data_IF_284804996702
#
_entry.id   IF_284804996702
#
_cell.length_a   1.000
_cell.length_b   1.000
_cell.length_c   1.000
_cell.angle_alpha   90.00
_cell.angle_beta   90.00
_cell.angle_gamma   90.00
#
_symmetry.space_group_name_H-M   'P 1'
#
loop_
_entity.id
_entity.type
_entity.pdbx_description
1 polymer ?
#
# COMPACT_ATOMS: atom_id res chain seq x y z
N UNK A 1 27.63 -31.74 -32.04
CA UNK A 1 27.12 -33.41 -32.19
C UNK A 1 26.26 -33.72 -31.93
N UNK A 2 25.74 -34.61 -33.47
CA UNK A 2 24.15 -35.17 -33.13
C UNK A 2 24.28 -36.45 -33.10
N UNK A 3 23.45 -37.17 -32.85
CA UNK A 3 23.19 -38.48 -33.06
C UNK A 3 21.56 -38.38 -32.89
N UNK A 4 21.13 -38.57 -34.16
CA UNK A 4 19.68 -39.16 -34.74
C UNK A 4 19.53 -40.47 -34.21
N UNK A 5 18.63 -41.50 -33.95
CA UNK A 5 17.52 -42.36 -35.14
C UNK A 5 17.66 -43.65 -34.01
N UNK A 6 16.33 -44.36 -34.53
CA UNK A 6 15.59 -45.50 -34.36
C UNK A 6 14.82 -45.98 -33.39
N UNK A 7 13.37 -46.28 -33.63
CA UNK A 7 12.80 -47.60 -34.05
C UNK A 7 11.57 -47.61 -34.49
N UNK A 8 11.35 -47.99 -35.82
CA UNK A 8 9.98 -48.12 -36.34
C UNK A 8 9.87 -49.63 -36.33
N UNK A 9 9.30 -49.90 -35.86
CA UNK A 9 8.28 -51.27 -35.55
C UNK A 9 6.66 -51.32 -36.76
N UNK A 10 7.23 -51.88 -37.54
CA UNK A 10 5.69 -52.30 -38.68
C UNK A 10 4.93 -53.68 -37.97
N UNK A 11 3.77 -53.36 -37.46
CA UNK A 11 2.75 -54.40 -37.49
C UNK A 11 2.46 -55.57 -38.34
N UNK A 12 2.08 -56.11 -38.33
CA UNK A 12 1.74 -57.21 -40.33
C UNK A 12 0.15 -57.15 -39.43
N UNK A 13 -0.47 -57.44 -41.09
CA UNK A 13 -1.68 -57.50 -41.20
C UNK A 13 -1.90 -59.25 -41.21
N UNK A 14 -2.74 -59.96 -40.45
CA UNK A 14 -2.67 -61.23 -41.31
C UNK A 14 -4.75 -61.13 -41.40
N UNK A 15 -5.18 -61.80 -42.15
CA UNK A 15 -6.92 -62.19 -42.43
C UNK A 15 -7.57 -63.05 -41.75
N UNK A 16 -8.51 -63.36 -41.06
CA UNK A 16 -9.35 -64.03 -40.47
C UNK A 16 -11.32 -63.95 -41.45
N UNK A 17 -11.37 -64.86 -41.80
CA UNK A 17 -12.61 -65.91 -41.88
C UNK A 17 -13.74 -65.47 -41.45
N UNK A 18 -14.88 -64.80 -42.19
CA UNK A 18 -15.95 -64.38 -41.59
C UNK A 18 -17.08 -66.34 -41.53
N UNK A 19 -17.57 -66.24 -40.80
CA UNK A 19 -18.56 -67.39 -40.11
C UNK A 19 -19.65 -66.49 -40.48
N UNK A 20 -20.84 -66.82 -41.23
CA UNK A 20 -21.84 -66.46 -40.81
C UNK A 20 -22.88 -67.55 -40.49
N UNK A 21 -23.42 -67.71 -39.32
CA UNK A 21 -24.30 -68.41 -38.47
C UNK A 21 -25.67 -67.61 -38.59
N UNK A 22 -26.54 -68.40 -39.12
CA UNK A 22 -27.83 -67.77 -38.89
C UNK A 22 -28.66 -68.25 -37.64
N UNK A 23 -28.80 -67.19 -36.61
CA UNK A 23 -29.74 -67.40 -35.72
C UNK A 23 -31.62 -67.65 -36.15
N UNK A 24 -32.09 -68.38 -35.58
CA UNK A 24 -33.50 -68.60 -35.59
C UNK A 24 -34.21 -67.22 -34.94
N UNK A 25 -35.10 -66.96 -35.87
CA UNK A 25 -36.72 -65.78 -35.46
C UNK A 25 -36.52 -65.91 -34.39
N UNK A 26 -37.32 -67.09 -33.39
CA UNK A 26 -37.64 -67.41 -32.23
C UNK A 26 -36.37 -66.92 -30.82
N UNK A 27 -35.03 -66.98 -31.58
CA UNK A 27 -34.26 -66.84 -30.28
C UNK A 27 -33.79 -64.96 -30.22
N UNK A 28 -33.68 -64.01 -31.71
CA UNK A 28 -34.42 -63.25 -31.63
C UNK A 28 -35.47 -62.25 -30.84
N UNK A 29 -36.32 -62.74 -30.02
CA UNK A 29 -37.52 -62.10 -29.52
C UNK A 29 -36.83 -61.96 -28.39
N UNK A 30 -36.61 -63.61 -27.93
CA UNK A 30 -36.41 -63.08 -26.31
C UNK A 30 -35.18 -62.59 -25.55
N UNK A 31 -33.86 -61.86 -26.45
CA UNK A 31 -32.87 -61.58 -26.50
C UNK A 31 -32.90 -59.52 -26.55
N UNK A 32 -34.25 -59.25 -26.72
CA UNK A 32 -34.45 -57.67 -27.09
C UNK A 32 -34.50 -57.23 -25.74
N UNK A 33 -35.69 -57.57 -25.05
CA UNK A 33 -36.00 -57.49 -23.21
C UNK A 33 -35.21 -57.11 -22.33
N UNK A 34 -33.64 -58.24 -22.73
CA UNK A 34 -32.29 -58.37 -21.94
C UNK A 34 -31.73 -56.96 -22.35
N UNK A 35 -31.38 -56.93 -23.73
CA UNK A 35 -30.40 -56.20 -24.15
C UNK A 35 -31.06 -54.49 -23.86
N UNK A 36 -31.82 -54.54 -23.73
CA UNK A 36 -32.94 -53.35 -23.46
C UNK A 36 -32.21 -53.11 -21.66
N UNK A 37 -32.60 -53.89 -20.69
CA UNK A 37 -32.49 -53.82 -19.60
C UNK A 37 -31.24 -53.69 -19.34
N UNK A 38 -30.37 -54.45 -19.76
CA UNK A 38 -28.50 -54.21 -19.48
C UNK A 38 -28.16 -53.01 -20.33
N UNK A 39 -29.09 -52.49 -21.05
CA UNK A 39 -28.82 -50.93 -22.07
C UNK A 39 -28.62 -49.80 -20.89
N UNK A 40 -30.12 -49.95 -20.54
CA UNK A 40 -30.64 -48.85 -19.36
C UNK A 40 -29.89 -48.94 -18.00
N UNK A 41 -29.55 -50.06 -17.19
CA UNK A 41 -28.97 -50.20 -16.83
C UNK A 41 -27.71 -49.60 -16.27
N UNK A 42 -26.70 -50.15 -17.54
CA UNK A 42 -25.42 -49.71 -18.07
C UNK A 42 -25.96 -47.78 -18.46
N UNK A 43 -26.66 -47.62 -18.36
CA UNK A 43 -26.70 -46.13 -19.05
C UNK A 43 -26.98 -45.30 -17.84
N UNK A 44 -28.28 -45.92 -16.87
CA UNK A 44 -28.04 -45.68 -15.27
C UNK A 44 -26.71 -45.87 -14.32
N UNK A 45 -26.28 -46.42 -14.52
CA UNK A 45 -24.83 -46.69 -13.94
C UNK A 45 -23.79 -46.07 -14.65
N UNK A 46 -23.36 -45.26 -15.55
CA UNK A 46 -23.24 -44.42 -16.49
C UNK A 46 -23.48 -42.73 -15.96
N UNK A 47 -24.87 -42.73 -15.35
CA UNK A 47 -25.16 -41.22 -15.09
C UNK A 47 -25.17 -41.11 -13.37
N UNK A 48 -25.21 -42.49 -12.61
CA UNK A 48 -24.78 -42.48 -11.27
C UNK A 48 -23.63 -41.80 -10.97
N UNK A 49 -22.57 -42.60 -11.93
CA UNK A 49 -20.74 -42.68 -11.59
C UNK A 49 -20.45 -41.49 -12.14
N UNK A 50 -21.06 -40.70 -12.96
CA UNK A 50 -21.34 -39.33 -13.43
C UNK A 50 -20.92 -37.97 -12.39
N UNK A 51 -22.43 -38.83 -11.56
CA UNK A 51 -23.09 -37.57 -10.89
C UNK A 51 -22.32 -37.59 -9.81
N UNK A 52 -21.86 -39.26 -9.79
CA UNK A 52 -20.06 -39.31 -8.30
C UNK A 52 -19.45 -38.47 -8.44
N UNK A 53 -18.70 -38.44 -9.45
CA UNK A 53 -17.78 -37.78 -10.15
C UNK A 53 -18.41 -36.44 -9.82
N UNK A 54 -19.25 -35.39 -10.76
CA UNK A 54 -19.34 -34.29 -10.71
C UNK A 54 -19.76 -34.12 -8.71
N UNK A 55 -20.29 -34.82 -8.18
CA UNK A 55 -20.01 -34.28 -6.77
C UNK A 55 -19.03 -34.26 -5.97
N UNK A 56 -17.94 -35.34 -6.40
CA UNK A 56 -16.68 -35.05 -5.74
C UNK A 56 -16.05 -34.41 -6.18
N UNK A 57 -15.91 -33.21 -7.00
CA UNK A 57 -15.33 -31.99 -7.86
C UNK A 57 -15.98 -30.66 -7.47
N UNK A 58 -17.29 -30.85 -6.72
CA UNK A 58 -17.72 -29.52 -5.89
C UNK A 58 -17.16 -29.22 -4.57
N UNK A 59 -16.32 -30.58 -3.84
CA UNK A 59 -15.72 -30.67 -2.54
C UNK A 59 -14.40 -30.00 -2.74
N UNK A 60 -14.45 -28.39 -2.18
CA UNK A 60 -13.31 -27.72 -2.24
C UNK A 60 -12.07 -27.09 -3.17
N UNK A 61 -12.44 -26.66 -4.36
CA UNK A 61 -11.65 -25.40 -4.08
C UNK A 61 -12.59 -24.34 -3.39
N UNK A 62 -12.34 -23.88 -2.15
CA UNK A 62 -12.23 -22.99 -1.55
C UNK A 62 -10.99 -22.19 -1.99
N UNK A 63 -11.13 -20.98 -3.02
CA UNK A 63 -10.35 -20.18 -3.45
C UNK A 63 -9.49 -19.86 -2.19
N UNK A 64 -8.32 -19.59 -2.73
CA UNK A 64 -7.61 -18.93 -1.25
C UNK A 64 -8.26 -17.97 -0.89
N UNK A 65 -8.38 -17.88 0.59
CA UNK A 65 -8.40 -16.78 1.51
C UNK A 65 -8.23 -15.56 1.41
N UNK A 66 -9.21 -14.86 0.63
CA UNK A 66 -9.12 -13.37 0.40
C UNK A 66 -9.21 -12.61 1.28
N UNK A 67 -9.48 -12.95 2.34
CA UNK A 67 -9.98 -11.89 4.02
C UNK A 67 -9.22 -12.83 4.58
N UNK A 68 -8.14 -12.48 5.55
CA UNK A 68 -7.16 -12.82 6.74
C UNK A 68 -7.62 -12.07 8.03
N UNK A 69 -8.34 -12.42 9.06
CA UNK A 69 -8.70 -11.48 9.97
C UNK A 69 -7.20 -11.62 11.65
N UNK A 70 -6.92 -10.27 11.65
CA UNK A 70 -5.98 -10.04 12.61
C UNK A 70 -6.57 -10.30 14.51
N UNK A 71 -6.43 -10.54 15.32
CA UNK A 71 -6.97 -10.06 16.57
C UNK A 71 -6.66 -10.12 17.88
N UNK A 72 -6.07 -9.83 18.31
CA UNK A 72 -5.05 -10.28 19.94
C UNK A 72 -6.11 -10.86 20.47
N UNK A 73 -7.42 -10.96 20.60
CA UNK A 73 -8.17 -12.09 21.71
C UNK A 73 -8.07 -13.57 21.36
N UNK A 74 -6.96 -13.69 19.62
CA UNK A 74 -6.99 -15.32 19.94
C UNK A 74 -8.92 -15.31 18.42
N UNK A 75 -9.90 -14.74 18.41
CA UNK A 75 -10.62 -14.93 17.65
C UNK A 75 -10.64 -14.92 16.11
N UNK A 76 -9.39 -14.27 15.88
CA UNK A 76 -9.17 -13.95 14.35
C UNK A 76 -8.13 -15.39 14.07
N UNK A 77 -7.57 -15.34 12.37
CA UNK A 77 -6.62 -16.47 12.27
C UNK A 77 -5.19 -15.83 12.46
N UNK A 78 -4.57 -14.99 13.08
CA UNK A 78 -3.71 -14.16 13.63
C UNK A 78 -4.03 -13.47 14.75
N UNK A 79 -3.13 -13.23 16.00
CA UNK A 79 -2.81 -12.38 16.67
C UNK A 79 -1.74 -11.25 16.72
N UNK A 80 -0.89 -11.35 15.30
CA UNK A 80 0.26 -10.50 15.23
C UNK A 80 -0.38 -10.11 13.78
N UNK A 81 0.07 -8.97 13.62
CA UNK A 81 -0.23 -8.05 12.04
C UNK A 81 0.67 -8.95 11.40
N UNK A 82 2.46 -8.51 11.77
CA UNK A 82 3.59 -8.89 11.35
C UNK A 82 3.71 -10.51 10.49
N UNK A 83 2.20 -11.51 11.25
CA UNK A 83 2.62 -12.85 11.33
C UNK A 83 1.27 -13.06 9.87
N UNK A 84 0.67 -11.82 10.07
CA UNK A 84 -0.75 -12.51 9.09
C UNK A 84 0.20 -11.71 7.19
N UNK A 85 0.48 -11.01 7.33
CA UNK A 85 1.52 -10.06 6.60
C UNK A 85 2.31 -11.15 5.86
N UNK A 86 2.94 -12.34 6.87
CA UNK A 86 4.01 -13.19 6.38
C UNK A 86 3.62 -14.62 5.76
N UNK A 87 2.46 -14.82 5.90
CA UNK A 87 1.30 -15.47 5.63
C UNK A 87 0.55 -15.90 4.34
N UNK A 88 0.62 -14.40 3.85
CA UNK A 88 0.53 -14.19 2.35
C UNK A 88 1.24 -14.76 1.49
N UNK A 89 1.19 -15.44 0.18
CA UNK A 89 2.00 -15.89 -0.45
C UNK A 89 2.54 -14.20 -1.17
N UNK A 90 3.87 -15.07 -1.51
CA UNK A 90 4.78 -13.54 -2.12
C UNK A 90 4.35 -13.92 -3.69
N UNK A 91 4.06 -11.84 -4.26
CA UNK A 91 3.67 -11.59 -5.28
C UNK A 91 1.91 -12.31 -5.54
N UNK A 92 1.10 -12.52 -4.65
CA UNK A 92 -0.08 -12.31 -4.90
C UNK A 92 -1.00 -12.79 -5.95
N UNK A 93 -1.18 -13.70 -6.51
CA UNK A 93 -2.14 -13.63 -7.48
C UNK A 93 -3.29 -12.92 -7.93
N UNK A 94 -3.38 -12.46 -6.69
CA UNK A 94 -5.09 -12.39 -6.31
C UNK A 94 -4.89 -10.86 -4.89
N UNK A 95 -6.18 -10.40 -4.96
CA UNK A 95 -5.32 -8.72 -3.88
C UNK A 95 -6.30 -9.90 -2.55
N UNK A 96 -5.39 -9.45 -1.51
CA UNK A 96 -5.99 -10.24 -0.28
C UNK A 96 -6.35 -8.52 0.66
N UNK A 97 -7.15 -9.01 1.68
CA UNK A 97 -7.40 -8.07 2.76
C UNK A 97 -7.40 -8.67 3.98
N UNK A 98 -6.29 -7.88 4.80
CA UNK A 98 -6.23 -8.00 6.42
C UNK A 98 -6.82 -7.06 6.68
N UNK A 99 -7.72 -7.48 8.17
CA UNK A 99 -8.65 -6.85 8.42
C UNK A 99 -7.98 -7.16 10.07
N UNK A 100 -7.95 -5.87 10.68
CA UNK A 100 -7.82 -5.73 11.98
C UNK A 100 -8.52 -5.23 12.85
N UNK A 101 -8.76 -5.98 13.89
CA UNK A 101 -9.85 -5.69 14.90
C UNK A 101 -9.59 -4.58 16.21
N UNK A 102 -10.38 -3.66 16.23
CA UNK A 102 -9.55 -3.10 17.57
C UNK A 102 -8.53 -3.29 18.21
N UNK A 103 -8.03 -2.82 18.93
CA UNK A 103 -6.54 -3.03 19.60
C UNK A 103 -5.81 -2.63 19.51
N UNK A 104 -4.23 -2.44 20.81
CA UNK A 104 -3.26 -1.80 20.35
C UNK A 104 -2.20 -3.08 20.10
N UNK A 105 -1.37 -2.75 19.19
CA UNK A 105 -0.58 -3.68 18.65
C UNK A 105 0.63 -2.88 18.35
N UNK A 106 1.73 -3.36 19.31
CA UNK A 106 2.71 -3.21 19.59
C UNK A 106 3.91 -3.91 19.11
N UNK A 107 4.09 -3.55 17.79
CA UNK A 107 4.93 -4.14 17.09
C UNK A 107 5.29 -3.25 15.90
N UNK A 108 6.45 -3.87 14.73
CA UNK A 108 7.34 -3.29 14.14
C UNK A 108 6.55 -3.66 13.08
N UNK A 109 5.94 -3.58 11.93
CA UNK A 109 4.88 -4.58 11.11
C UNK A 109 5.96 -3.75 9.56
N UNK A 110 6.35 -4.72 8.64
CA UNK A 110 6.95 -4.28 8.07
C UNK A 110 6.31 -5.43 6.84
N UNK A 111 5.62 -4.08 5.90
CA UNK A 111 5.45 -4.79 4.13
C UNK A 111 6.79 -5.04 3.07
N UNK A 112 7.19 -6.27 2.90
CA UNK A 112 8.05 -6.19 1.85
C UNK A 112 7.78 -6.09 0.59
N UNK A 113 9.08 -5.65 -0.57
CA UNK A 113 8.95 -5.82 -1.78
C UNK A 113 8.51 -6.64 -2.57
N UNK A 114 8.44 -7.79 -1.99
CA UNK A 114 7.70 -9.19 -2.63
C UNK A 114 5.79 -9.19 -2.22
N UNK A 115 5.70 -8.19 -1.56
CA UNK A 115 4.27 -8.45 -0.89
C UNK A 115 3.43 -7.23 -1.50
N UNK A 116 2.49 -7.96 -2.52
CA UNK A 116 1.70 -6.58 -3.69
C UNK A 116 0.32 -6.60 -2.99
N UNK A 117 -0.63 -6.05 -3.54
CA UNK A 117 -1.89 -6.43 -3.86
C UNK A 117 -2.29 -6.50 -2.68
N UNK A 118 -2.11 -5.87 -1.25
CA UNK A 118 -2.75 -5.79 0.23
C UNK A 118 -3.40 -4.38 0.54
N UNK A 119 -4.76 -5.21 0.59
CA UNK A 119 -5.56 -4.00 1.60
C UNK A 119 -5.28 -4.35 3.31
N UNK A 120 -4.77 -3.20 4.27
CA UNK A 120 -4.76 -3.67 5.59
C UNK A 120 -5.82 -2.51 5.98
N UNK A 121 -6.93 -2.83 6.75
CA UNK A 121 -7.99 -2.48 7.02
C UNK A 121 -8.09 -2.16 8.77
N UNK A 122 -8.68 -1.63 9.36
CA UNK A 122 -8.20 -1.78 10.54
C UNK A 122 -10.21 -1.49 10.84
N UNK A 123 -10.60 -2.28 11.96
CA UNK A 123 -11.94 -1.69 12.28
C UNK A 123 -12.85 -0.74 12.40
N UNK A 124 -11.63 -0.04 13.41
CA UNK A 124 -11.42 1.91 13.08
C UNK A 124 -10.19 2.57 13.57
N UNK A 125 -10.21 3.20 12.98
CA UNK A 125 -8.84 4.42 13.23
C UNK A 125 -9.02 4.42 14.18
N UNK A 126 -9.76 4.80 14.95
CA UNK A 126 -9.74 5.35 16.44
C UNK A 126 -9.22 4.34 17.56
N UNK A 127 -9.36 2.90 17.28
CA UNK A 127 -8.89 1.90 18.03
C UNK A 127 -8.09 1.01 17.64
N UNK A 128 -8.13 0.58 16.31
CA UNK A 128 -6.90 0.02 15.85
C UNK A 128 -5.85 0.86 15.30
N UNK A 129 -5.00 0.42 16.38
CA UNK A 129 -3.89 1.26 16.87
C UNK A 129 -2.03 0.25 16.81
N UNK A 130 -1.28 0.71 15.60
CA UNK A 130 0.20 -0.01 15.65
C UNK A 130 0.92 1.32 15.99
N UNK A 131 1.90 0.83 17.18
CA UNK A 131 2.67 1.68 17.61
C UNK A 131 3.70 1.06 17.97
N UNK A 132 5.02 1.46 17.77
CA UNK A 132 6.05 1.22 18.48
C UNK A 132 7.23 2.65 18.99
N UNK A 133 8.19 2.24 19.60
CA UNK A 133 9.00 3.54 20.28
C UNK A 133 10.56 3.29 20.16
N UNK A 134 11.13 3.43 18.79
CA UNK A 134 11.91 3.24 17.74
C UNK A 134 12.62 4.85 17.27
N UNK A 135 13.99 5.05 18.28
CA UNK A 135 14.31 6.30 17.59
C UNK A 135 15.74 6.09 16.84
N UNK A 136 16.13 7.78 16.24
CA UNK A 136 17.48 8.07 15.85
C UNK A 136 18.45 7.63 17.28
N UNK A 137 19.38 7.48 17.55
CA UNK A 137 20.44 7.47 18.56
C UNK A 137 20.15 6.29 19.52
N UNK A 138 19.05 5.76 19.41
CA UNK A 138 18.55 4.46 20.27
C UNK A 138 20.14 3.55 20.20
N UNK A 139 20.60 3.18 21.24
CA UNK A 139 21.76 1.98 21.09
C UNK A 139 21.24 0.81 20.77
N UNK A 140 21.85 -0.07 19.56
CA UNK A 140 21.15 -1.45 19.21
C UNK A 140 22.21 -2.20 19.28
N UNK A 141 22.20 -3.42 19.74
CA UNK A 141 23.45 -4.35 19.32
C UNK A 141 23.54 -5.33 17.97
N UNK A 142 24.24 -5.23 17.12
CA UNK A 142 24.11 -5.53 15.94
C UNK A 142 24.95 -7.46 16.21
N UNK A 143 25.31 -8.35 15.37
CA UNK A 143 25.66 -9.33 15.61
C UNK A 143 27.03 -9.25 15.44
N UNK A 144 28.01 -9.91 16.33
CA UNK A 144 29.53 -9.70 16.90
C UNK A 144 29.86 -8.59 18.52
N UNK A 145 28.55 -8.84 19.05
CA UNK A 145 28.42 -7.84 20.39
C UNK A 145 28.93 -6.14 19.88
N UNK A 146 28.64 -5.66 18.77
CA UNK A 146 29.24 -4.07 18.70
C UNK A 146 28.25 -3.14 19.32
N UNK A 147 28.20 -2.75 20.15
CA UNK A 147 27.44 -1.69 19.65
C UNK A 147 27.24 -0.32 19.22
N UNK A 148 26.03 -0.18 18.73
CA UNK A 148 25.95 0.92 17.45
C UNK A 148 24.25 1.58 17.78
N UNK A 149 24.63 3.23 17.11
CA UNK A 149 23.23 3.97 17.29
C UNK A 149 21.99 3.33 15.58
N UNK A 150 20.88 3.44 16.20
CA UNK A 150 19.88 3.39 14.95
C UNK A 150 20.07 4.85 14.04
N UNK A 151 19.96 4.43 13.31
CA UNK A 151 19.95 5.49 12.10
C UNK A 151 18.11 5.96 12.14
N UNK A 152 17.69 6.96 11.37
CA UNK A 152 16.44 7.18 11.24
C UNK A 152 15.36 6.32 10.75
N UNK A 153 15.68 5.74 9.17
CA UNK A 153 15.08 4.91 8.78
C UNK A 153 15.04 3.82 9.31
N UNK A 154 15.41 3.15 10.39
CA UNK A 154 15.31 1.80 10.79
C UNK A 154 14.15 2.27 12.18
N UNK A 155 13.98 3.88 12.07
CA UNK A 155 12.59 3.73 13.43
C UNK A 155 11.47 3.22 13.47
N UNK A 156 10.86 3.34 12.06
CA UNK A 156 9.82 3.03 11.38
C UNK A 156 8.97 2.15 12.58
N UNK A 157 7.33 2.28 12.72
CA UNK A 157 6.72 1.89 13.21
C UNK A 157 5.91 0.77 11.94
N UNK A 158 5.77 1.66 10.92
CA UNK A 158 5.38 0.54 9.94
C UNK A 158 5.88 1.10 8.56
N UNK A 159 6.99 0.06 7.86
CA UNK A 159 7.84 -0.05 6.72
C UNK A 159 6.56 -0.84 5.50
N UNK A 160 6.40 0.18 4.61
CA UNK A 160 5.41 -0.41 3.13
C UNK A 160 6.55 0.08 2.60
N UNK A 161 7.40 -1.17 1.77
CA UNK A 161 8.63 -2.11 0.49
C UNK A 161 7.49 -2.53 -0.74
N UNK A 162 6.12 -2.56 -0.32
CA UNK A 162 5.46 -3.65 -1.24
C UNK A 162 4.57 -2.60 -2.30
N UNK A 163 4.05 -2.92 -3.16
CA UNK A 163 3.83 -2.22 -4.14
C UNK A 163 2.04 -2.64 -4.45
N UNK A 164 1.18 -1.21 -4.52
CA UNK A 164 -0.50 -1.54 -4.56
C UNK A 164 -0.70 -1.66 -3.34
N UNK A 165 -0.21 -0.93 -1.98
CA UNK A 165 -0.45 -1.65 -0.73
C UNK A 165 -1.87 -0.04 -0.19
N UNK A 166 -2.48 -0.89 -0.04
CA UNK A 166 -3.59 -0.29 0.88
C UNK A 166 -3.37 0.14 2.23
N UNK A 167 -3.79 1.16 3.15
CA UNK A 167 -3.89 1.06 4.36
C UNK A 167 -4.77 1.88 4.84
N UNK A 168 -5.69 1.35 5.43
CA UNK A 168 -7.14 2.39 5.71
C UNK A 168 -7.11 2.18 7.24
N UNK A 169 -8.12 3.10 7.92
CA UNK A 169 -9.00 3.17 9.37
C UNK A 169 -7.88 2.36 10.20
N UNK A 170 -6.82 3.06 9.92
CA UNK A 170 -5.49 2.48 11.12
C UNK A 170 -5.08 3.72 11.83
N UNK A 171 -5.19 3.90 12.88
CA UNK A 171 -3.53 4.69 13.96
C UNK A 171 -2.41 3.74 13.70
N UNK A 172 -1.31 4.82 12.70
CA UNK A 172 -0.05 3.94 13.11
C UNK A 172 0.98 5.54 13.74
N UNK A 173 1.18 4.70 15.06
CA UNK A 173 2.04 5.69 15.93
C UNK A 173 3.43 5.40 16.05
N UNK A 174 4.31 6.10 16.33
CA UNK A 174 5.61 6.32 16.86
C UNK A 174 6.16 6.77 18.45
N UNK A 175 5.38 6.05 19.08
CA UNK A 175 5.80 6.46 20.75
C UNK A 175 6.57 7.18 21.49
N UNK A 176 7.70 6.79 20.98
CA UNK A 176 9.15 7.18 21.16
C UNK A 176 9.11 8.56 21.95
N UNK A 177 8.30 9.42 21.87
CA UNK A 177 8.26 11.10 22.34
C UNK A 177 8.88 11.72 22.07
N UNK A 178 9.41 13.04 21.84
CA UNK A 178 10.16 14.04 21.63
C UNK A 178 11.82 13.67 21.78
N UNK A 179 12.25 12.82 20.95
CA UNK A 179 13.67 12.25 21.64
C UNK A 179 14.79 12.50 20.30
N UNK A 180 13.76 12.79 19.13
CA UNK A 180 14.39 12.78 18.19
C UNK A 180 14.00 12.37 16.73
N UNK A 181 14.42 12.15 15.47
CA UNK A 181 14.06 11.84 14.29
C UNK A 181 13.21 10.31 14.86
N UNK A 182 11.79 9.73 14.59
CA UNK A 182 11.01 8.89 15.33
C UNK A 182 10.14 8.64 13.64
N UNK A 183 10.29 8.16 13.19
CA UNK A 183 8.93 7.54 12.01
C UNK A 183 7.89 6.43 12.55
N UNK A 184 6.54 6.95 12.25
CA UNK A 184 5.26 6.15 12.38
C UNK A 184 5.62 5.17 11.22
N UNK A 185 5.31 6.46 9.97
CA UNK A 185 5.05 5.37 8.59
C UNK A 185 6.28 5.46 7.46
N UNK A 186 6.89 4.84 7.51
CA UNK A 186 7.80 4.76 6.10
C UNK A 186 7.04 4.11 4.92
N UNK A 187 6.78 4.61 4.08
CA UNK A 187 6.57 3.90 2.29
C UNK A 187 7.91 4.09 1.55
N UNK A 188 8.21 2.86 0.82
CA UNK A 188 9.62 2.68 -0.77
C UNK A 188 8.58 2.58 -1.78
N UNK A 189 7.10 1.32 -1.61
CA UNK A 189 7.16 1.18 -2.78
C UNK A 189 6.28 1.63 -3.42
N UNK A 190 5.50 1.78 -4.55
CA UNK A 190 4.71 2.29 -5.39
C UNK A 190 3.23 2.33 -5.54
N UNK A 191 2.87 3.36 -6.14
CA UNK A 191 1.02 2.99 -5.71
C UNK A 191 0.21 2.40 -4.23
N UNK A 192 0.95 3.11 -3.00
CA UNK A 192 0.46 3.32 -2.23
C UNK A 192 -0.76 4.26 -1.53
N UNK A 193 -1.70 3.66 -0.94
CA UNK A 193 -3.40 4.43 -0.74
C UNK A 193 -2.98 4.31 0.92
N UNK A 194 -3.38 5.40 1.42
CA UNK A 194 -3.46 5.63 3.01
C UNK A 194 -4.65 6.60 2.94
N UNK A 195 -5.66 5.59 3.75
CA UNK A 195 -7.00 6.26 3.83
C UNK A 195 -7.70 5.94 4.70
N UNK A 196 -8.14 7.46 5.27
CA UNK A 196 -8.80 7.31 6.59
C UNK A 196 -7.78 7.20 8.03
N UNK A 197 -7.18 6.86 7.85
CA UNK A 197 -5.80 6.77 8.78
C UNK A 197 -5.40 8.20 9.51
N UNK A 198 -4.76 8.05 11.05
CA UNK A 198 -4.15 8.71 12.10
C UNK A 198 -2.47 8.64 11.95
N UNK A 199 -1.28 9.06 11.42
CA UNK A 199 -0.35 9.06 11.55
C UNK A 199 0.03 9.92 12.34
N UNK A 200 0.58 9.45 13.97
CA UNK A 200 0.66 9.89 14.79
C UNK A 200 2.75 9.84 15.14
N UNK A 201 3.42 11.07 15.33
CA UNK A 201 4.71 11.16 16.16
C UNK A 201 5.01 12.47 16.35
N UNK A 202 6.53 12.87 16.28
CA UNK A 202 6.36 13.82 16.45
C UNK A 202 7.74 14.21 15.68
N UNK A 203 9.23 14.51 15.59
CA UNK A 203 10.23 15.01 14.45
C UNK A 203 10.43 13.57 13.14
N UNK A 204 10.03 13.62 12.30
CA UNK A 204 9.95 13.13 10.89
C UNK A 204 8.94 11.41 11.39
N UNK A 205 7.90 12.08 11.45
CA UNK A 205 6.45 11.41 11.89
C UNK A 205 6.20 10.05 10.44
N UNK A 206 6.62 10.79 8.80
CA UNK A 206 6.24 10.36 7.43
C UNK A 206 7.22 10.57 6.84
N UNK A 207 7.93 9.54 6.86
CA UNK A 207 8.93 9.05 5.24
C UNK A 207 8.24 8.72 4.60
N UNK A 208 8.42 9.09 2.90
CA UNK A 208 8.00 8.94 1.81
C UNK A 208 9.42 9.07 0.77
N UNK A 209 10.06 7.68 1.41
CA UNK A 209 11.15 7.21 0.48
C UNK A 209 10.66 6.58 -1.28
N UNK A 210 11.74 6.38 -2.12
CA UNK A 210 11.91 6.25 -3.15
C UNK A 210 11.49 7.57 -3.94
N UNK A 211 12.34 7.84 -5.30
CA UNK A 211 11.82 9.36 -5.52
C UNK A 211 11.30 9.21 -6.87
N UNK A 212 10.59 7.30 -7.61
CA UNK A 212 9.55 7.34 -8.38
C UNK A 212 8.59 6.79 -7.91
N UNK A 213 8.52 6.38 -6.15
CA UNK A 213 6.93 6.36 -6.03
C UNK A 213 6.27 6.99 -5.60
N UNK A 214 4.79 6.64 -6.23
CA UNK A 214 3.50 7.24 -6.00
C UNK A 214 2.91 7.11 -4.95
N UNK A 215 2.31 8.13 -4.03
CA UNK A 215 1.64 7.37 -2.47
C UNK A 215 0.59 8.42 -2.70
N UNK A 216 -0.88 7.93 -2.09
CA UNK A 216 -2.25 9.00 -2.43
C UNK A 216 -2.27 9.12 -0.50
N UNK A 217 -2.79 9.93 0.16
CA UNK A 217 -3.16 10.07 0.99
C UNK A 217 -4.55 10.57 1.45
N UNK A 218 -5.77 9.98 1.50
CA UNK A 218 -6.93 10.79 1.66
C UNK A 218 -7.73 10.73 2.94
N UNK A 219 -7.87 11.71 3.80
CA UNK A 219 -8.78 11.67 4.69
C UNK A 219 -7.99 11.62 5.97
N UNK A 220 -6.72 11.64 5.68
CA UNK A 220 -5.84 11.18 6.90
C UNK A 220 -5.64 12.51 7.72
N UNK A 221 -5.37 12.38 9.48
CA UNK A 221 -4.76 13.15 10.55
C UNK A 221 -3.47 12.65 10.14
N UNK A 222 -2.26 13.51 9.98
CA UNK A 222 -0.84 14.05 10.25
C UNK A 222 -0.45 14.96 11.27
N UNK A 223 0.15 14.07 12.54
CA UNK A 223 0.81 15.59 13.17
C UNK A 223 2.29 14.77 13.81
N UNK A 224 2.96 16.54 14.06
CA UNK A 224 4.19 16.13 14.29
C UNK A 224 4.88 17.65 14.53
N UNK A 225 6.22 17.31 14.94
CA UNK A 225 6.70 18.37 15.59
C UNK A 225 7.59 19.29 14.42
N UNK A 226 8.82 18.44 13.96
CA UNK A 226 9.86 18.94 12.98
C UNK A 226 9.73 18.23 11.68
N UNK A 227 10.17 18.47 10.35
CA UNK A 227 10.19 17.86 9.01
C UNK A 227 9.09 16.56 9.47
N UNK A 228 8.08 16.46 9.91
CA UNK A 228 7.08 15.97 10.24
C UNK A 228 6.80 15.05 8.91
N UNK A 229 7.34 15.38 7.37
CA UNK A 229 6.26 14.82 6.35
C UNK A 229 7.32 15.13 5.33
N UNK A 230 8.21 13.71 5.13
CA UNK A 230 9.68 13.78 4.52
C UNK A 230 9.88 13.14 3.36
N UNK A 231 10.69 13.24 2.51
CA UNK A 231 11.08 12.25 1.71
C UNK A 231 11.52 13.05 0.18
N UNK A 232 11.47 11.84 -1.05
CA UNK A 232 11.96 12.08 -2.21
C UNK A 232 10.26 11.43 -2.93
N UNK A 233 9.47 10.89 -2.41
CA UNK A 233 8.39 10.34 -3.18
C UNK A 233 7.42 11.70 -3.80
N UNK A 234 6.53 11.42 -4.82
CA UNK A 234 5.87 12.00 -5.06
C UNK A 234 4.50 11.40 -4.57
N UNK A 235 3.93 12.50 -3.98
CA UNK A 235 2.44 12.21 -3.41
C UNK A 235 1.61 13.71 -3.54
N UNK A 236 0.53 13.42 -2.99
CA UNK A 236 -0.66 13.74 -3.42
C UNK A 236 -1.72 13.21 -1.80
N UNK A 237 -1.88 14.82 -1.29
CA UNK A 237 -2.73 14.77 0.15
C UNK A 237 -3.99 15.45 -0.47
N UNK A 238 -5.02 14.87 0.14
CA UNK A 238 -6.56 14.79 -0.43
C UNK A 238 -6.80 15.15 1.22
N UNK A 239 -7.84 16.43 1.57
CA UNK A 239 -8.85 16.25 2.40
C UNK A 239 -8.48 15.79 3.57
N UNK A 240 -6.51 16.32 3.84
CA UNK A 240 -5.87 15.73 5.15
C UNK A 240 -5.97 16.78 6.49
N UNK A 241 -6.24 16.54 7.51
CA UNK A 241 -5.89 17.41 8.77
C UNK A 241 -4.07 17.22 8.97
N UNK A 242 -3.41 18.26 8.68
CA UNK A 242 -2.04 18.26 9.00
C UNK A 242 -2.17 19.52 10.02
N UNK A 243 -1.23 18.48 11.31
CA UNK A 243 -1.73 19.62 12.89
C UNK A 243 0.05 19.31 13.29
N UNK A 244 0.22 20.33 13.45
CA UNK A 244 1.88 20.89 13.95
C UNK A 244 1.59 20.94 15.64
N UNK A 245 2.59 20.44 16.20
CA UNK A 245 2.75 20.02 17.57
C UNK A 245 3.87 20.86 18.40
N UNK A 246 4.50 21.85 17.22
CA UNK A 246 5.80 22.86 17.84
C UNK A 246 6.02 23.91 16.50
N UNK A 247 6.94 25.01 17.35
CA UNK A 247 7.27 26.34 16.27
C UNK A 247 8.09 25.08 15.47
N UNK A 248 8.26 24.85 14.28
CA UNK A 248 9.28 24.24 13.27
C UNK A 248 8.37 23.87 12.24
N UNK A 249 8.50 22.91 11.70
CA UNK A 249 8.42 23.08 9.85
C UNK A 249 7.58 21.72 9.74
N UNK A 250 7.04 21.66 8.56
CA UNK A 250 5.69 20.91 8.30
C UNK A 250 6.18 19.91 7.64
N UNK A 251 7.15 20.32 6.25
CA UNK A 251 7.81 19.43 5.38
C UNK A 251 8.83 19.32 5.07
N UNK A 252 9.80 18.26 4.49
CA UNK A 252 11.36 18.23 4.40
C UNK A 252 11.70 17.43 3.02
N UNK A 253 10.85 18.40 1.93
CA UNK A 253 11.41 17.30 0.61
C UNK A 253 12.47 17.12 0.01
N UNK A 254 12.79 16.27 -0.39
CA UNK A 254 13.61 15.81 -1.10
C UNK A 254 13.98 15.52 -2.89
N UNK A 255 12.97 16.24 -3.33
CA UNK A 255 12.65 15.63 -4.61
C UNK A 255 13.70 15.65 -5.33
N UNK A 256 13.57 14.25 -6.52
CA UNK A 256 15.18 14.71 -7.75
C UNK A 256 15.03 15.42 -8.15
N UNK A 257 15.85 16.16 -8.95
CA UNK A 257 15.69 17.19 -10.29
C UNK A 257 14.97 16.44 -11.54
N UNK A 258 14.40 15.60 -11.60
CA UNK A 258 14.15 15.04 -12.89
C UNK A 258 12.74 14.84 -12.42
N UNK A 259 12.31 14.73 -11.01
CA UNK A 259 11.02 14.69 -11.01
C UNK A 259 10.03 15.58 -11.17
N UNK A 260 8.83 15.65 -12.17
CA UNK A 260 8.25 16.83 -12.61
C UNK A 260 7.16 17.40 -11.01
N UNK A 261 6.88 16.50 -10.12
CA UNK A 261 6.23 16.94 -9.32
C UNK A 261 6.88 16.23 -7.61
N UNK A 262 6.55 16.77 -6.84
CA UNK A 262 6.67 16.50 -5.41
C UNK A 262 5.64 15.92 -4.67
N UNK A 263 5.42 16.72 -3.27
CA UNK A 263 4.54 16.86 -2.53
C UNK A 263 3.30 17.80 -2.90
N UNK A 264 2.04 17.37 -3.09
CA UNK A 264 0.57 18.10 -3.60
C UNK A 264 -0.26 18.11 -2.51
N UNK A 265 -0.59 19.02 -1.45
CA UNK A 265 -1.40 19.29 -0.70
C UNK A 265 -2.79 20.00 -1.25
N UNK A 266 -3.68 19.43 -1.17
CA UNK A 266 -4.75 19.79 -2.26
C UNK A 266 -6.21 19.77 -1.34
N UNK A 267 -6.86 20.92 -0.62
CA UNK A 267 -8.36 20.93 0.26
C UNK A 267 -7.90 20.60 1.57
N UNK A 268 -6.41 20.87 2.43
CA UNK A 268 -5.92 20.07 3.37
C UNK A 268 -6.30 21.28 4.75
N UNK A 269 -6.25 21.09 5.59
CA UNK A 269 -6.86 21.62 6.68
C UNK A 269 -5.15 22.00 7.49
N UNK A 270 -4.52 23.05 7.88
CA UNK A 270 -3.45 22.94 8.69
C UNK A 270 -3.82 23.53 10.24
N UNK A 271 -3.72 22.38 10.91
CA UNK A 271 -4.06 23.02 12.78
C UNK A 271 -2.54 22.91 13.71
N UNK A 272 -3.10 23.65 14.67
CA UNK A 272 -1.56 23.53 15.41
C UNK A 272 -2.08 23.61 16.78
N UNK A 273 -1.37 22.97 18.00
CA UNK A 273 -1.27 22.78 19.00
C UNK A 273 -1.80 24.60 19.49
N UNK A 274 -2.33 24.94 20.92
CA UNK A 274 -2.78 26.42 20.90
C UNK A 274 -1.74 27.22 21.50
N UNK A 275 -0.64 26.57 21.74
CA UNK A 275 0.77 27.36 21.82
C UNK A 275 1.49 27.77 20.36
N UNK A 276 1.65 26.94 19.45
CA UNK A 276 2.03 26.93 18.60
C UNK A 276 1.42 28.27 17.17
N UNK A 277 2.42 28.73 17.22
CA UNK A 277 2.24 30.21 16.17
C UNK A 277 3.50 30.47 15.42
N UNK A 278 4.43 29.86 15.14
CA UNK A 278 6.11 30.15 14.30
C UNK A 278 6.53 28.60 13.75
N UNK A 279 5.46 28.60 12.46
CA UNK A 279 5.47 27.67 11.59
C UNK A 279 5.56 27.45 10.58
N UNK A 280 7.03 27.17 9.74
CA UNK A 280 6.68 26.83 8.48
C UNK A 280 5.79 26.15 7.66
N UNK A 281 5.45 26.17 6.26
CA UNK A 281 4.85 25.01 5.70
C UNK A 281 5.96 24.05 4.68
N UNK A 282 7.52 24.50 5.09
CA UNK A 282 8.75 23.33 4.68
C UNK A 282 9.48 24.01 4.57
N UNK A 283 10.80 23.42 4.39
CA UNK A 283 12.14 23.69 4.22
C UNK A 283 13.13 22.56 3.05
N UNK A 284 13.73 22.91 2.35
CA UNK A 284 14.28 22.14 1.26
C UNK A 284 15.19 20.96 1.79
N UNK A 285 15.41 19.98 2.48
CA UNK A 285 16.14 19.09 2.40
C UNK A 285 16.81 18.47 1.40
N UNK A 286 16.84 18.68 0.10
CA UNK A 286 17.59 18.97 -1.14
C UNK A 286 17.29 19.59 -2.07
N UNK A 287 17.92 20.29 -2.85
CA UNK A 287 17.90 21.12 -3.55
C UNK A 287 16.69 21.23 -4.84
N UNK A 288 16.55 20.68 -5.07
CA UNK A 288 14.96 20.40 -6.05
C UNK A 288 13.90 20.10 -5.05
N UNK A 289 13.83 20.33 -3.80
CA UNK A 289 12.59 19.90 -3.19
C UNK A 289 11.43 20.72 -3.52
N UNK A 290 10.03 19.92 -4.08
CA UNK A 290 9.28 20.41 -4.45
C UNK A 290 7.90 20.26 -3.73
N UNK A 291 7.30 20.94 -3.06
CA UNK A 291 6.20 21.16 -2.51
C UNK A 291 5.35 22.51 -3.25
N UNK A 292 3.90 22.08 -2.80
CA UNK A 292 2.65 22.74 -3.27
C UNK A 292 1.49 22.45 -2.22
N UNK A 293 1.44 23.33 -2.00
CA UNK A 293 -0.71 23.84 -1.24
C UNK A 293 -1.40 24.27 -2.10
N UNK A 294 -2.56 23.49 -2.52
CA UNK A 294 -3.95 24.01 -3.20
C UNK A 294 -4.77 24.13 -2.72
N UNK A 295 -5.77 25.09 -2.17
CA UNK A 295 -7.11 25.23 -1.98
C UNK A 295 -7.16 24.57 -0.65
N UNK A 296 -6.22 24.84 0.05
CA UNK A 296 -6.09 24.34 1.75
C UNK A 296 -6.52 25.65 2.33
N UNK A 297 -7.01 25.15 3.95
CA UNK A 297 -7.06 26.18 4.88
C UNK A 297 -5.83 26.66 5.74
N UNK A 298 -5.03 27.41 5.68
CA UNK A 298 -3.81 27.60 6.63
C UNK A 298 -3.83 28.42 7.97
N UNK A 299 -4.03 27.68 9.16
CA UNK A 299 -4.49 28.12 10.02
C UNK A 299 -3.44 29.31 10.50
N UNK A 300 -3.70 30.15 11.72
CA UNK A 300 -2.81 31.12 11.78
C UNK A 300 -1.46 31.02 12.87
N UNK A 301 -1.08 29.59 12.61
CA UNK A 301 0.19 29.34 13.47
C UNK A 301 1.21 29.61 12.47
N UNK A 302 0.58 29.92 10.98
CA UNK A 302 2.02 29.37 9.71
C UNK A 302 2.44 31.06 9.50
N UNK A 303 3.74 30.79 9.45
CA UNK A 303 4.72 32.22 9.23
C UNK A 303 4.33 32.65 8.01
N UNK A 304 4.57 34.32 8.02
CA UNK A 304 4.49 35.15 7.22
C UNK A 304 5.33 34.74 5.73
N UNK A 305 6.31 34.32 6.19
CA UNK A 305 7.15 33.62 5.03
C UNK A 305 7.33 32.94 4.60
N UNK A 306 6.04 31.83 5.37
CA UNK A 306 5.89 30.76 4.62
C UNK A 306 6.93 29.45 4.63
N UNK A 307 8.04 29.59 4.25
CA UNK A 307 8.87 28.76 3.71
C UNK A 307 10.29 29.06 4.26
N UNK A 308 11.44 28.32 4.59
CA UNK A 308 12.49 28.54 4.67
C UNK A 308 13.81 27.55 4.16
N UNK A 309 15.10 28.07 3.70
CA UNK A 309 15.90 27.55 2.69
C UNK A 309 16.50 26.48 3.36
N UNK A 310 16.75 26.26 4.40
CA UNK A 310 17.60 25.17 5.20
C UNK A 310 18.50 25.97 5.56
N UNK A 311 18.86 27.32 5.84
CA UNK A 311 20.23 27.86 5.84
C UNK A 311 20.83 27.67 4.56
N UNK A 312 20.76 27.59 3.49
CA UNK A 312 21.42 27.62 2.55
C UNK A 312 20.60 28.32 0.97
N UNK A 313 20.89 29.66 1.23
CA UNK A 313 20.40 30.58 -0.10
C UNK A 313 20.60 29.62 -1.33
N UNK A 314 20.97 28.94 -1.52
CA UNK A 314 21.58 28.26 -3.07
C UNK A 314 19.94 27.31 -3.20
N UNK A 315 19.64 26.83 -2.10
CA UNK A 315 18.25 26.19 -2.36
C UNK A 315 17.02 26.95 -2.91
N UNK A 316 17.47 28.60 -2.73
CA UNK A 316 16.07 29.51 -3.06
C UNK A 316 16.20 29.23 -4.73
N UNK A 317 17.16 28.75 -5.83
CA UNK A 317 17.17 29.00 -7.13
C UNK A 317 16.77 27.86 -7.43
N UNK A 318 16.82 26.64 -7.19
CA UNK A 318 16.09 25.36 -7.18
C UNK A 318 15.16 24.66 -6.68
N UNK A 319 14.43 24.84 -5.65
CA UNK A 319 13.28 24.35 -4.49
C UNK A 319 12.13 25.45 -5.46
N UNK A 320 11.23 24.14 -5.37
CA UNK A 320 10.02 23.84 -6.21
C UNK A 320 8.48 24.08 -5.46
N UNK A 321 8.76 25.35 -4.59
CA UNK A 321 7.72 25.58 -3.40
C UNK A 321 6.80 26.50 -4.52
N UNK A 322 5.11 26.39 -4.01
CA UNK A 322 4.00 27.06 -4.30
C UNK A 322 2.98 26.58 -3.90
N UNK A 323 2.00 27.63 -3.73
CA UNK A 323 1.03 28.00 -3.61
C UNK A 323 0.06 28.24 -4.11
N UNK A 324 -1.45 27.77 -4.50
CA UNK A 324 -2.74 28.21 -4.96
C UNK A 324 -3.98 28.22 -3.89
N UNK A 325 -4.67 29.72 -4.27
CA UNK A 325 -5.74 29.69 -3.71
C UNK A 325 -6.12 29.14 -2.49
N UNK A 326 -5.09 29.28 -0.99
CA UNK A 326 -5.08 28.82 0.10
C UNK A 326 -6.05 29.81 0.88
N UNK A 327 -6.48 29.81 1.42
CA UNK A 327 -7.35 30.40 2.72
C UNK A 327 -7.03 30.25 3.99
N UNK A 328 -7.56 31.18 5.10
CA UNK A 328 -7.24 31.27 6.52
C UNK A 328 -6.18 32.16 6.68
N UNK A 329 -6.12 32.28 7.81
CA UNK A 329 -5.53 33.24 8.36
C UNK A 329 -3.72 33.22 8.47
N UNK A 330 -3.30 32.46 7.91
CA UNK A 330 -1.78 31.47 7.59
C UNK A 330 -1.69 31.75 5.82
N UNK A 331 -2.88 32.18 5.06
CA UNK A 331 -2.59 32.28 3.69
C UNK A 331 -2.01 33.67 2.83
N UNK A 332 -1.74 34.61 3.95
CA UNK A 332 -1.17 35.98 3.49
C UNK A 332 0.09 35.50 2.65
N UNK A 333 0.17 36.24 1.69
CA UNK A 333 1.17 36.22 0.61
C UNK A 333 2.16 37.46 0.25
N UNK A 334 1.75 38.60 0.97
CA UNK A 334 2.57 39.47 0.62
C UNK A 334 3.73 39.70 1.44
N UNK A 335 3.79 38.86 2.63
CA UNK A 335 5.21 38.66 3.23
C UNK A 335 5.61 37.39 2.66
N UNK A 336 5.22 36.36 1.76
CA UNK A 336 5.83 35.41 1.49
C UNK A 336 7.69 35.58 0.70
N UNK A 337 8.27 34.57 0.93
CA UNK A 337 9.46 34.46 0.69
C UNK A 337 9.40 35.07 -0.91
N UNK A 338 10.47 35.19 -2.03
CA UNK A 338 9.99 35.94 -2.93
C UNK A 338 10.86 34.59 -4.40
N UNK A 339 11.06 33.66 -3.55
CA UNK A 339 11.40 32.50 -4.07
C UNK A 339 10.37 31.65 -4.21
N UNK A 340 9.20 31.70 -3.11
CA UNK A 340 7.76 30.62 -3.68
C UNK A 340 6.84 31.36 -4.70
N UNK A 341 6.62 30.71 -5.70
CA UNK A 341 5.85 31.16 -6.82
C UNK A 341 3.87 30.47 -6.01
N UNK A 342 3.42 32.15 -6.48
CA UNK A 342 2.12 32.47 -5.97
C UNK A 342 1.59 31.33 -7.68
N UNK A 343 1.25 30.15 -8.05
CA UNK A 343 0.15 29.57 -9.43
C UNK A 343 -0.95 30.11 -9.95
N UNK A 344 -0.26 30.72 -10.95
CA UNK A 344 -1.40 30.58 -11.85
C UNK A 344 -2.56 29.80 -12.49
N UNK A 345 -3.75 30.13 -12.74
CA UNK A 345 -4.72 29.09 -12.85
C UNK A 345 -4.50 28.13 -13.92
N UNK A 346 -3.90 28.88 -15.30
CA UNK A 346 -3.09 27.95 -16.16
C UNK A 346 -1.90 26.84 -15.95
N UNK A 347 -1.07 27.56 -14.79
CA UNK A 347 0.20 26.37 -13.96
C UNK A 347 -0.97 25.66 -12.66
N UNK A 348 -1.76 25.31 -12.32
CA UNK A 348 -2.35 25.09 -11.66
C UNK A 348 -3.28 23.85 -11.84
N UNK A 349 -3.65 24.09 -13.53
CA UNK A 349 -3.91 23.13 -13.94
C UNK A 349 -3.49 22.02 -14.58
N UNK A 350 -2.29 21.63 -14.02
CA UNK A 350 -1.15 21.13 -14.10
C UNK A 350 -1.00 19.51 -12.91
N UNK A 351 -1.83 20.32 -11.86
CA UNK A 351 -1.79 19.43 -10.55
C UNK A 351 -2.96 19.04 -10.34
N UNK A 352 -3.70 17.70 -11.36
CA UNK A 352 -4.66 16.96 -11.10
C UNK A 352 -3.92 16.02 -10.87
N UNK A 353 -4.73 15.36 -9.59
CA UNK A 353 -3.99 14.22 -9.44
C UNK A 353 -3.81 12.75 -9.89
N UNK A 354 -4.35 12.60 -11.23
CA UNK A 354 -4.18 11.55 -12.73
C UNK A 354 -2.84 12.11 -12.76
N UNK A 355 -2.04 13.23 -13.06
CA UNK A 355 -1.13 14.10 -13.46
C UNK A 355 0.11 13.44 -12.44
N UNK A 356 -0.18 14.21 -11.42
CA UNK A 356 0.94 13.65 -10.52
C UNK A 356 1.07 12.60 -10.23
N UNK A 357 0.22 11.77 -9.79
CA UNK A 357 0.14 10.21 -9.51
C UNK A 357 0.22 8.86 -10.94
N UNK A 358 0.49 10.07 -11.76
CA UNK A 358 0.61 8.89 -13.50
C UNK A 358 -0.14 7.71 -13.32
N UNK A 359 -1.42 8.83 -13.34
CA UNK A 359 -2.81 7.47 -13.61
C UNK A 359 -3.35 7.93 -12.61
N UNK A 360 -4.45 6.95 -12.72
CA UNK A 360 -6.20 7.18 -12.31
C UNK A 360 -6.09 5.77 -10.53
N UNK A 361 -5.01 4.74 -10.98
CA UNK A 361 -4.88 3.78 -9.88
C UNK A 361 -5.44 3.42 -8.44
N UNK A 362 -5.48 4.89 -7.80
CA UNK A 362 -5.97 4.80 -7.21
C UNK A 362 -7.34 5.11 -6.92
N UNK A 363 -8.30 4.83 -7.99
CA UNK A 363 -9.93 5.28 -7.74
C UNK A 363 -10.17 3.60 -7.55
N UNK A 364 -10.00 2.53 -7.96
CA UNK A 364 -10.16 1.28 -7.75
C UNK A 364 -9.64 0.36 -6.93
N UNK A 365 -9.51 0.71 -5.95
CA UNK A 365 -8.98 0.22 -4.77
C UNK A 365 -9.50 0.70 -3.64
#
# INVERSE_FOLDING_TARGET
>A
MRVTDFFSIKAKKSPCFASKRHLSKKKKAYLRPQIIKIRIMKNRMKFFLFFFLACTFISAAQGPKQRLIVAQDGSGDYTSIQEAIYAIRDYTPIPITVFIKNGTYNEKVIIPTWKCDITLTGESADSTIITFGDYAGKEIVYFGDSITKMGTFRTHTMLVAGHRITLENLTIENNAGRVGQAVALHTEGDQIIVRNCRLKGNQDTLFTGDEKSHVYFENCYIDGTTDFIFGPAICWFENCQIHSKQNSYITAASTAAESPFGYVFHNCTLTAENDVNKVYLGRPWRAYAAVVFMECDLGKHIRYEGWENWRNPENEKTARYAEYHNSGEGAGIEKRVDWCRQLSKKEARKYTRENVLGGDWWQNR
#
